data_IF_113290468192
#
_entry.id   IF_113290468192
#
_cell.length_a   1.000
_cell.length_b   1.000
_cell.length_c   1.000
_cell.angle_alpha   90.00
_cell.angle_beta   90.00
_cell.angle_gamma   90.00
#
_symmetry.space_group_name_H-M   'P 1'
#
loop_
_entity.id
_entity.type
_entity.pdbx_description
1 polymer ?
#
# COMPACT_ATOMS: atom_id res chain seq x y z
N UNK A 1 -18.05 22.42 18.14
CA UNK A 1 -16.51 22.51 17.41
C UNK A 1 -15.36 21.91 18.31
N UNK A 2 -15.27 21.20 17.79
CA UNK A 2 -13.67 20.36 18.44
C UNK A 2 -12.71 20.27 17.94
N UNK A 3 -11.37 21.50 18.44
CA UNK A 3 -10.54 22.37 17.88
C UNK A 3 -9.39 20.70 18.08
N UNK A 4 -9.07 19.73 16.63
CA UNK A 4 -8.36 18.79 16.58
C UNK A 4 -6.87 19.37 17.02
N UNK A 5 -6.37 19.71 17.98
CA UNK A 5 -4.99 19.49 17.99
C UNK A 5 -4.02 18.96 17.42
N UNK A 6 -3.39 19.13 16.48
CA UNK A 6 -2.63 18.41 15.61
C UNK A 6 -1.53 17.95 15.92
N UNK A 7 -1.39 16.69 16.56
CA UNK A 7 0.33 16.03 17.39
C UNK A 7 1.26 16.85 16.83
N UNK A 8 1.63 17.99 17.68
CA UNK A 8 2.89 18.58 17.33
C UNK A 8 4.14 17.88 17.13
N UNK A 9 4.84 18.20 15.85
CA UNK A 9 5.92 17.51 15.06
C UNK A 9 7.13 17.02 16.26
N UNK A 10 7.09 17.43 17.51
CA UNK A 10 7.86 17.45 18.82
C UNK A 10 7.19 16.45 19.74
N UNK A 11 6.18 15.79 19.35
CA UNK A 11 5.57 14.34 20.50
C UNK A 11 6.13 13.45 19.26
N UNK A 12 6.64 13.14 18.36
CA UNK A 12 6.97 12.03 17.58
C UNK A 12 8.09 10.68 18.04
N UNK A 13 7.46 9.66 18.60
CA UNK A 13 8.39 8.58 19.12
C UNK A 13 10.13 8.93 18.77
N UNK A 14 10.96 8.69 19.85
CA UNK A 14 12.32 8.75 19.63
C UNK A 14 12.68 8.03 18.02
N UNK A 15 12.68 7.14 17.68
CA UNK A 15 13.36 6.37 16.49
C UNK A 15 12.31 6.73 15.07
N UNK A 16 11.24 7.37 15.43
CA UNK A 16 10.20 7.89 14.01
C UNK A 16 11.08 9.41 14.21
N UNK A 17 11.21 10.28 14.61
CA UNK A 17 11.88 11.40 14.89
C UNK A 17 13.43 11.22 14.04
N UNK A 18 14.28 10.32 14.94
CA UNK A 18 15.35 10.05 13.97
C UNK A 18 14.96 9.65 12.48
N UNK A 19 14.59 8.66 12.01
CA UNK A 19 14.39 8.41 10.49
C UNK A 19 14.11 10.00 10.09
N UNK A 20 13.30 10.60 10.33
CA UNK A 20 12.23 11.53 9.83
C UNK A 20 13.59 12.65 9.77
N UNK A 21 14.60 12.78 10.67
CA UNK A 21 15.62 13.85 10.31
C UNK A 21 16.43 13.11 9.16
N UNK A 22 16.97 11.90 9.56
CA UNK A 22 17.48 11.35 8.27
C UNK A 22 17.20 11.24 7.06
N UNK A 23 16.06 11.25 6.67
CA UNK A 23 15.20 10.84 5.38
C UNK A 23 15.07 12.56 4.69
N UNK A 24 14.81 13.47 5.91
CA UNK A 24 14.88 14.53 5.42
C UNK A 24 16.02 15.47 4.81
N UNK A 25 17.05 15.07 5.13
CA UNK A 25 18.02 15.51 4.35
C UNK A 25 18.99 14.98 2.89
N UNK A 26 19.10 15.96 2.08
CA UNK A 26 18.93 16.33 1.26
C UNK A 26 17.79 15.68 0.49
N UNK A 27 17.02 15.92 0.87
CA UNK A 27 15.47 15.27 0.16
C UNK A 27 15.01 16.70 -0.25
N UNK A 28 13.72 16.84 -1.08
CA UNK A 28 12.85 17.51 -1.34
C UNK A 28 11.90 17.76 0.19
N UNK A 29 11.61 19.10 0.08
CA UNK A 29 11.11 19.93 1.49
C UNK A 29 9.41 19.20 1.13
N UNK A 30 9.01 19.12 0.64
CA UNK A 30 7.85 18.06 -0.05
C UNK A 30 7.61 17.47 -1.08
N UNK A 31 7.23 16.40 -0.75
CA UNK A 31 6.39 15.28 -1.72
C UNK A 31 5.76 15.09 -1.71
N UNK A 32 4.68 15.20 -3.09
CA UNK A 32 2.92 15.28 -2.74
C UNK A 32 2.74 14.11 -3.59
N UNK A 33 3.61 13.73 -4.78
CA UNK A 33 3.22 12.24 -5.60
C UNK A 33 4.76 11.15 -6.37
N UNK A 34 4.63 9.92 -5.95
CA UNK A 34 5.69 9.37 -6.24
C UNK A 34 5.26 8.59 -7.23
N UNK A 35 6.41 8.33 -8.72
CA UNK A 35 6.24 7.59 -9.52
C UNK A 35 7.55 6.31 -8.87
N UNK A 36 7.40 4.59 -9.13
CA UNK A 36 8.08 4.33 -8.37
C UNK A 36 8.46 3.26 -9.28
N UNK A 37 9.21 3.18 -10.16
CA UNK A 37 9.58 1.75 -10.84
C UNK A 37 10.77 0.46 -10.27
N UNK A 38 10.05 -0.97 -10.31
CA UNK A 38 10.80 -2.28 -9.86
C UNK A 38 10.84 -3.16 -10.53
N UNK A 39 11.59 -4.30 -10.57
CA UNK A 39 11.44 -5.21 -10.76
C UNK A 39 11.32 -5.99 -9.15
N UNK A 40 10.30 -7.56 -10.09
CA UNK A 40 9.51 -8.33 -8.52
C UNK A 40 10.14 -9.34 -8.77
N UNK A 41 10.20 -10.44 -7.57
CA UNK A 41 9.69 -11.96 -7.72
C UNK A 41 8.25 -12.18 -7.30
N UNK A 42 7.94 -13.06 -7.90
CA UNK A 42 6.54 -13.51 -7.46
C UNK A 42 7.08 -14.83 -7.06
N UNK A 43 6.86 -15.53 -5.37
CA UNK A 43 6.73 -16.79 -5.25
C UNK A 43 5.24 -17.48 -4.86
N UNK A 44 5.09 -18.55 -5.72
CA UNK A 44 4.35 -19.22 -5.04
C UNK A 44 4.40 -20.68 -5.03
N UNK A 45 4.02 -21.33 -3.60
CA UNK A 45 4.02 -22.93 -3.81
C UNK A 45 3.76 -23.87 -5.39
N UNK A 46 5.01 -24.32 -4.91
CA UNK A 46 5.19 -25.36 -6.34
C UNK A 46 4.77 -25.05 -7.54
N UNK A 47 5.60 -23.54 -8.08
CA UNK A 47 5.67 -22.73 -9.06
C UNK A 47 7.16 -21.99 -9.07
N UNK A 48 8.26 -21.75 -10.32
CA UNK A 48 8.91 -21.35 -10.46
C UNK A 48 8.85 -20.01 -10.19
N UNK A 49 10.05 -19.04 -9.47
CA UNK A 49 9.83 -17.80 -9.35
C UNK A 49 9.22 -16.78 -10.71
N UNK A 50 8.25 -15.98 -10.56
CA UNK A 50 7.80 -15.24 -11.63
C UNK A 50 8.35 -14.06 -11.51
N UNK A 51 9.00 -13.39 -12.55
CA UNK A 51 9.46 -11.86 -12.91
C UNK A 51 8.42 -11.12 -13.12
N UNK A 52 8.70 -10.10 -12.81
CA UNK A 52 7.31 -9.18 -12.61
C UNK A 52 8.36 -7.94 -12.96
N UNK A 53 7.64 -6.74 -13.47
CA UNK A 53 7.76 -5.72 -13.38
C UNK A 53 6.52 -4.59 -12.55
N UNK A 54 6.67 -3.82 -11.58
CA UNK A 54 5.91 -3.28 -11.23
C UNK A 54 5.81 -2.09 -10.92
N UNK A 55 4.98 -0.90 -11.83
CA UNK A 55 5.05 0.47 -12.11
C UNK A 55 4.22 0.62 -10.81
N UNK A 56 4.53 1.57 -9.95
CA UNK A 56 3.51 1.99 -8.64
C UNK A 56 3.55 3.81 -8.44
N UNK A 57 2.24 3.98 -8.26
CA UNK A 57 1.78 5.38 -8.71
C UNK A 57 1.09 5.68 -7.24
N UNK A 58 1.85 7.26 -6.15
CA UNK A 58 1.39 6.99 -5.69
C UNK A 58 0.97 8.56 -5.46
N UNK A 59 -0.16 8.57 -4.77
CA UNK A 59 -0.37 9.67 -3.82
C UNK A 59 -0.47 9.69 -2.71
N UNK A 60 0.70 10.15 -1.82
CA UNK A 60 1.23 9.76 -0.21
C UNK A 60 0.26 10.17 0.32
N UNK A 61 0.41 8.87 1.14
CA UNK A 61 -1.26 8.91 2.15
C UNK A 61 -2.50 8.73 1.61
N UNK A 62 -2.52 9.04 0.64
CA UNK A 62 -4.41 8.98 0.00
C UNK A 62 -4.30 7.85 -1.15
N UNK A 63 -3.41 7.59 -1.97
CA UNK A 63 -4.16 6.55 -2.89
C UNK A 63 -2.83 6.28 -3.76
N UNK A 64 -3.01 4.65 -3.91
CA UNK A 64 -2.23 4.14 -4.75
C UNK A 64 -2.44 3.45 -6.12
N UNK A 65 -1.52 3.04 -7.09
CA UNK A 65 -1.58 2.38 -8.22
C UNK A 65 -0.55 1.69 -8.47
N UNK A 66 -0.65 0.09 -8.09
CA UNK A 66 0.39 -0.80 -8.84
C UNK A 66 -0.09 -1.45 -10.19
N UNK A 67 0.80 -1.07 -11.87
CA UNK A 67 0.72 -1.85 -12.62
C UNK A 67 1.80 -2.79 -12.23
N UNK A 68 1.13 -4.44 -12.69
CA UNK A 68 1.67 -5.42 -12.33
C UNK A 68 1.82 -6.00 -13.57
N UNK A 69 3.13 -6.05 -14.03
CA UNK A 69 3.04 -6.87 -15.24
C UNK A 69 4.76 -8.19 -15.39
N UNK A 70 3.76 -9.19 -16.00
CA UNK A 70 5.03 -10.27 -16.18
C UNK A 70 5.56 -10.11 -17.14
N UNK A 71 6.66 -10.61 -17.11
CA UNK A 71 7.96 -10.02 -17.82
C UNK A 71 8.68 -9.27 -18.09
N UNK A 72 9.75 -8.99 -18.82
CA UNK A 72 10.74 -7.89 -18.40
C UNK A 72 10.46 -6.97 -20.55
N UNK A 73 10.68 -5.57 -20.04
CA UNK A 73 10.80 -4.64 -21.20
C UNK A 73 9.68 -4.50 -22.11
N UNK A 74 10.26 -4.72 -23.51
CA UNK A 74 9.14 -4.87 -24.37
C UNK A 74 8.46 -6.20 -24.65
N UNK A 75 8.65 -7.13 -23.84
CA UNK A 75 7.92 -8.74 -23.59
C UNK A 75 6.63 -8.74 -22.39
N UNK A 76 7.16 -7.46 -21.87
CA UNK A 76 6.09 -7.49 -20.35
C UNK A 76 4.64 -7.37 -20.82
N UNK A 77 3.80 -7.80 -20.53
CA UNK A 77 2.09 -7.39 -20.40
C UNK A 77 1.40 -7.05 -19.18
N UNK A 78 0.77 -6.21 -19.12
CA UNK A 78 -0.15 -5.93 -17.74
C UNK A 78 -0.93 -7.49 -17.33
N UNK A 79 -0.50 -8.27 -16.38
CA UNK A 79 -0.92 -8.99 -15.18
C UNK A 79 -2.15 -8.89 -14.41
N UNK A 80 -1.85 -7.80 -13.63
CA UNK A 80 -2.62 -7.70 -12.56
C UNK A 80 -2.77 -5.79 -12.50
N UNK A 81 -3.13 -5.36 -11.34
CA UNK A 81 -3.68 -4.24 -10.57
C UNK A 81 -3.79 -4.29 -9.60
N UNK A 82 -3.10 -3.55 -8.67
CA UNK A 82 -3.81 -3.36 -7.17
C UNK A 82 -3.72 -2.08 -6.98
N UNK A 83 -4.29 -1.71 -6.29
CA UNK A 83 -5.25 -0.45 -5.72
C UNK A 83 -5.84 0.12 -4.52
N UNK A 84 -5.66 1.11 -4.38
CA UNK A 84 -6.61 2.18 -2.56
C UNK A 84 -6.64 3.67 -3.59
N UNK A 85 -7.85 3.67 -4.07
CA UNK A 85 -8.28 4.85 -4.50
C UNK A 85 -9.93 5.33 -3.83
N UNK A 86 -10.14 5.77 -3.57
CA UNK A 86 -11.47 6.50 -3.01
C UNK A 86 -11.72 6.27 -1.64
N UNK A 87 -10.64 5.42 -1.12
CA UNK A 87 -11.22 4.96 0.10
C UNK A 87 -11.49 3.25 0.02
N UNK A 88 -11.04 3.11 -0.92
CA UNK A 88 -11.00 1.91 -1.74
C UNK A 88 -10.30 0.76 -1.86
N UNK A 89 -10.08 -0.61 -1.90
CA UNK A 89 -9.26 -1.48 -2.25
C UNK A 89 -9.42 -2.12 -3.45
N UNK A 90 -9.23 -2.35 -4.37
CA UNK A 90 -8.68 -3.20 -5.28
C UNK A 90 -7.65 -4.19 -5.87
N UNK A 91 -7.79 -5.78 -6.12
CA UNK A 91 -6.83 -6.39 -6.31
C UNK A 91 -7.56 -6.97 -7.96
N UNK A 92 -6.89 -6.99 -9.13
CA UNK A 92 -6.97 -7.30 -9.92
C UNK A 92 -5.91 -8.41 -10.41
N UNK A 93 -5.72 -9.46 -10.90
CA UNK A 93 -5.33 -10.60 -11.13
C UNK A 93 -5.67 -11.23 -12.23
N UNK A 94 -5.29 -10.81 -13.69
CA UNK A 94 -5.89 -11.73 -14.94
C UNK A 94 -7.36 -11.24 -14.85
N UNK A 95 -8.20 -12.20 -15.09
CA UNK A 95 -9.82 -12.20 -15.35
C UNK A 95 -10.21 -11.99 -13.75
N UNK A 96 -9.50 -12.04 -12.68
CA UNK A 96 -9.88 -12.52 -11.07
C UNK A 96 -10.44 -11.03 -10.81
N UNK A 97 -11.32 -10.21 -10.27
CA UNK A 97 -11.15 -8.81 -9.45
C UNK A 97 -11.63 -8.61 -8.44
N UNK A 98 -11.10 -8.22 -7.18
CA UNK A 98 -11.37 -8.35 -5.80
C UNK A 98 -11.57 -7.20 -4.94
N UNK A 99 -12.62 -6.88 -4.60
CA UNK A 99 -12.69 -5.48 -3.98
C UNK A 99 -13.69 -5.83 -2.59
N UNK A 100 -14.27 -5.21 -1.71
CA UNK A 100 -14.95 -5.13 -0.14
C UNK A 100 -13.91 -4.88 1.07
N UNK A 101 -14.28 -4.70 2.15
CA UNK A 101 -13.25 -4.46 3.76
C UNK A 101 -12.48 -4.73 3.24
N UNK A 102 -12.35 -6.24 3.50
CA UNK A 102 -11.26 -6.83 3.38
C UNK A 102 -10.18 -6.46 2.40
N UNK A 103 -10.58 -5.94 1.22
CA UNK A 103 -9.46 -5.51 0.75
C UNK A 103 -9.12 -4.21 0.38
N UNK A 104 -10.23 -3.02 1.00
CA UNK A 104 -9.99 -1.48 1.72
C UNK A 104 -8.76 -1.75 2.93
N UNK A 105 -9.15 -2.65 4.03
CA UNK A 105 -8.03 -3.01 4.79
C UNK A 105 -7.00 -3.25 4.35
N UNK A 106 -7.09 -4.30 3.20
CA UNK A 106 -5.33 -4.43 3.20
C UNK A 106 -4.44 -3.67 1.91
N UNK A 107 -5.43 -2.81 1.43
CA UNK A 107 -4.61 -1.81 0.26
C UNK A 107 -4.11 -1.04 1.59
N UNK A 108 -4.94 0.01 2.10
CA UNK A 108 -5.01 0.69 3.24
C UNK A 108 -3.57 0.64 4.48
N UNK A 109 -3.37 -0.66 4.56
CA UNK A 109 -2.43 -1.26 5.04
C UNK A 109 -0.48 -1.21 4.50
N UNK A 110 -0.84 -1.45 3.30
CA UNK A 110 -0.37 -1.48 1.86
C UNK A 110 0.37 -0.02 1.82
N UNK A 111 -0.76 0.72 0.94
CA UNK A 111 -0.47 2.30 1.18
C UNK A 111 0.28 2.82 2.05
N UNK A 112 0.31 2.89 3.74
CA UNK A 112 0.59 3.21 4.82
C UNK A 112 2.18 2.28 4.83
N UNK A 113 2.28 1.13 4.87
CA UNK A 113 3.40 0.21 4.54
C UNK A 113 4.75 0.54 3.57
N UNK A 114 3.98 1.55 2.54
CA UNK A 114 5.01 1.98 1.67
C UNK A 114 5.46 3.35 2.04
N UNK A 115 3.96 4.10 1.94
CA UNK A 115 4.00 5.66 2.98
C UNK A 115 5.27 6.36 4.09
N UNK A 116 5.28 4.77 4.45
CA UNK A 116 6.48 4.64 6.44
C UNK A 116 7.41 5.63 5.34
N UNK A 117 7.87 5.17 4.09
CA UNK A 117 9.54 5.58 3.72
C UNK A 117 9.29 7.09 3.52
N UNK A 118 8.61 7.89 3.83
CA UNK A 118 8.69 9.09 3.22
C UNK A 118 7.80 10.02 4.26
N UNK A 119 8.26 10.78 4.98
CA UNK A 119 7.99 11.38 6.24
C UNK A 119 6.30 12.52 5.66
N UNK A 120 7.03 12.97 4.80
CA UNK A 120 5.86 14.35 4.07
C UNK A 120 4.99 13.39 3.86
N UNK A 121 4.73 12.33 3.59
CA UNK A 121 3.33 11.34 3.77
C UNK A 121 2.05 11.49 5.04
N UNK A 122 3.33 11.77 6.49
CA UNK A 122 2.08 11.99 7.25
C UNK A 122 2.43 12.89 8.22
N UNK A 123 3.06 13.61 8.47
CA UNK A 123 3.89 14.41 8.91
C UNK A 123 2.63 15.72 8.51
N UNK A 124 2.01 16.14 8.24
CA UNK A 124 0.55 16.96 7.69
C UNK A 124 -0.88 16.02 7.75
N UNK A 125 -0.82 15.08 8.50
CA UNK A 125 -1.97 14.22 8.55
C UNK A 125 -2.48 14.26 10.15
N UNK A 126 -4.01 14.17 10.05
CA UNK A 126 -4.67 14.68 11.49
C UNK A 126 -5.39 12.99 11.57
N UNK A 127 -5.62 12.47 10.96
CA UNK A 127 -6.20 11.16 10.94
C UNK A 127 -5.33 10.11 11.06
N UNK A 128 -4.21 10.13 11.16
CA UNK A 128 -3.11 8.96 12.05
C UNK A 128 -2.21 9.97 13.21
N UNK A 129 -1.93 8.84 13.75
CA UNK A 129 -1.33 8.88 15.35
C UNK A 129 0.54 7.73 15.15
N UNK A 130 1.27 8.85 15.89
CA UNK A 130 2.43 7.98 16.56
C UNK A 130 2.44 7.55 17.82
N UNK A 131 2.55 5.96 18.20
CA UNK A 131 2.12 5.79 19.37
C UNK A 131 4.08 5.41 19.95
N UNK A 132 4.53 5.60 20.77
CA UNK A 132 5.82 4.70 21.24
C UNK A 132 5.70 3.39 21.32
N UNK A 133 6.68 2.74 21.43
CA UNK A 133 6.33 0.82 22.04
C UNK A 133 7.79 0.54 22.84
N UNK A 134 8.72 1.10 22.08
CA UNK A 134 10.65 1.21 22.41
C UNK A 134 10.90 1.63 22.21
N UNK A 135 12.29 1.78 22.64
CA UNK A 135 13.53 2.48 21.79
C UNK A 135 13.43 2.16 20.01
N UNK A 136 13.20 1.08 19.82
CA UNK A 136 13.56 0.70 18.40
C UNK A 136 12.15 0.33 17.35
N UNK A 137 10.85 0.75 18.23
CA UNK A 137 9.94 0.31 17.74
C UNK A 137 9.09 1.54 18.01
N UNK A 138 7.90 1.92 17.18
CA UNK A 138 7.11 2.71 17.02
C UNK A 138 5.56 2.07 16.22
N UNK A 139 4.05 2.96 16.56
CA UNK A 139 3.19 1.69 16.25
C UNK A 139 2.76 3.14 15.43
N UNK A 140 2.51 3.31 13.59
CA UNK A 140 1.67 3.96 13.00
C UNK A 140 0.13 3.29 13.43
N UNK A 141 -0.65 4.14 13.74
CA UNK A 141 -2.37 4.24 14.17
C UNK A 141 -2.81 4.91 12.78
N UNK A 142 -3.89 3.73 12.11
CA UNK A 142 -4.38 5.02 10.93
C UNK A 142 -5.88 4.34 11.03
N UNK A 143 -6.73 4.95 10.82
CA UNK A 143 -8.41 5.23 10.89
C UNK A 143 -8.63 3.77 9.53
N UNK A 144 -9.14 2.74 9.92
CA UNK A 144 -9.80 1.98 8.74
C UNK A 144 -11.40 1.64 8.63
N UNK A 145 -11.59 0.72 7.77
CA UNK A 145 -12.65 0.61 7.64
C UNK A 145 -13.51 0.11 8.77
N UNK A 146 -12.87 -0.58 9.73
CA UNK A 146 -13.36 -1.67 10.54
C UNK A 146 -13.09 -0.80 11.78
N UNK A 147 -12.23 0.34 12.24
CA UNK A 147 -11.85 0.73 13.23
C UNK A 147 -9.77 1.31 12.83
N UNK A 148 -9.56 1.05 13.89
CA UNK A 148 -8.13 1.61 14.14
C UNK A 148 -7.20 0.47 13.79
N UNK A 149 -6.01 0.36 12.67
CA UNK A 149 -5.41 -0.23 12.45
C UNK A 149 -4.12 -0.17 13.05
N UNK A 150 -3.16 -0.85 14.15
CA UNK A 150 -1.97 -0.38 14.02
C UNK A 150 -1.18 -1.24 13.25
N UNK A 151 0.32 -0.72 12.88
CA UNK A 151 1.19 -0.50 11.78
C UNK A 151 1.81 -0.56 12.75
N UNK A 152 3.41 -1.67 13.53
CA UNK A 152 3.98 -1.90 14.21
C UNK A 152 5.43 -1.25 12.96
N UNK A 153 6.11 -0.22 13.52
CA UNK A 153 7.26 -0.70 12.67
C UNK A 153 8.50 -0.39 13.65
N UNK A 154 9.90 -1.63 13.04
CA UNK A 154 10.72 -1.78 13.50
C UNK A 154 11.72 -0.90 12.93
N UNK A 155 12.68 -0.66 13.80
CA UNK A 155 14.04 0.50 13.45
C UNK A 155 15.23 -0.49 13.35
N UNK A 156 16.10 -0.39 12.19
CA UNK A 156 17.71 -0.64 12.57
C UNK A 156 18.47 0.42 13.60
N UNK A 157 19.26 -0.16 14.66
CA UNK A 157 19.65 0.55 15.57
C UNK A 157 21.01 1.35 14.77
N UNK A 158 21.33 0.20 13.95
CA UNK A 158 22.72 1.13 13.41
C UNK A 158 22.55 2.26 12.60
N UNK A 159 21.55 2.36 11.43
CA UNK A 159 21.03 2.99 10.48
C UNK A 159 20.39 3.91 10.94
N UNK A 160 18.84 3.52 11.98
CA UNK A 160 17.82 4.59 12.23
C UNK A 160 17.14 4.22 11.38
N UNK A 161 17.07 3.53 10.07
CA UNK A 161 16.08 3.14 9.13
C UNK A 161 14.76 2.03 9.76
N UNK A 162 13.43 2.54 8.38
CA UNK A 162 12.89 1.86 9.10
C UNK A 162 13.38 0.08 8.45
N UNK A 163 13.74 -0.54 9.28
CA UNK A 163 13.80 -2.39 8.87
C UNK A 163 12.81 -3.10 8.22
N UNK A 164 11.06 -3.22 9.20
CA UNK A 164 10.28 -3.72 9.17
C UNK A 164 8.75 -3.19 9.31
N UNK A 165 7.66 -3.15 9.04
CA UNK A 165 6.33 -2.68 9.00
C UNK A 165 5.19 -4.33 9.45
N UNK A 166 4.43 -4.42 10.18
CA UNK A 166 3.53 -5.52 10.45
C UNK A 166 2.18 -4.88 10.66
N UNK A 167 1.31 -5.63 10.08
CA UNK A 167 -0.11 -5.75 10.62
C UNK A 167 -0.68 -7.27 11.04
N UNK A 168 -1.75 -7.25 11.41
CA UNK A 168 -2.88 -7.69 11.04
C UNK A 168 -3.32 -7.80 9.79
N UNK A 169 -3.78 -8.70 8.58
CA UNK A 169 -3.85 -8.00 7.43
C UNK A 169 -5.00 -9.42 6.66
N UNK A 170 -6.31 -8.72 6.07
CA UNK A 170 -6.83 -10.04 5.15
C UNK A 170 -6.13 -10.60 4.17
N UNK A 171 -5.74 -12.09 4.13
CA UNK A 171 -4.97 -12.79 3.24
C UNK A 171 -5.85 -12.56 1.85
N UNK A 172 -6.99 -13.00 2.18
CA UNK A 172 -8.35 -13.17 1.33
C UNK A 172 -9.72 -13.26 1.98
N UNK A 173 -10.62 -13.28 1.62
CA UNK A 173 -11.92 -13.85 2.24
C UNK A 173 -11.94 -14.75 3.53
N UNK A 174 -11.59 -14.48 4.78
CA UNK A 174 -11.43 -15.24 6.19
C UNK A 174 -10.95 -14.25 6.92
N UNK A 175 -9.86 -14.89 8.41
CA UNK A 175 -9.52 -14.32 9.32
C UNK A 175 -8.20 -13.68 8.77
N UNK A 176 -7.49 -12.67 9.69
CA UNK A 176 -6.66 -11.73 9.41
C UNK A 176 -5.71 -12.22 9.58
N UNK A 177 -4.64 -12.96 8.94
CA UNK A 177 -2.95 -13.19 9.29
C UNK A 177 -1.60 -12.04 9.42
N UNK A 178 -1.11 -12.62 10.15
CA UNK A 178 -0.01 -11.14 10.31
C UNK A 178 0.54 -10.76 9.19
N UNK A 179 0.99 -10.15 8.70
CA UNK A 179 1.60 -9.23 7.23
C UNK A 179 2.77 -8.83 7.61
N UNK A 180 4.03 -8.82 7.00
CA UNK A 180 5.41 -8.35 7.40
C UNK A 180 5.95 -8.28 6.12
N UNK A 181 5.94 -6.29 5.89
CA UNK A 181 7.30 -5.82 4.99
C UNK A 181 8.48 -5.66 5.31
N UNK A 182 9.37 -5.93 4.95
CA UNK A 182 11.29 -5.77 5.31
C UNK A 182 11.15 -4.87 4.23
N UNK A 183 12.07 -4.02 4.83
CA UNK A 183 12.88 -3.31 4.06
C UNK A 183 14.59 -3.00 4.08
N UNK A 184 15.21 -3.46 2.80
CA UNK A 184 16.34 -2.82 2.82
C UNK A 184 17.63 -2.41 1.90
N UNK A 185 18.85 -2.44 1.75
CA UNK A 185 19.28 -1.06 0.78
C UNK A 185 18.86 -0.09 0.70
N UNK A 186 18.87 0.70 2.05
CA UNK A 186 18.24 1.85 2.00
C UNK A 186 19.07 3.02 1.32
N UNK A 187 18.74 3.83 0.29
CA UNK A 187 19.39 4.36 -0.76
C UNK A 187 18.73 6.34 -1.04
N UNK A 188 19.72 6.91 -1.49
CA UNK A 188 19.12 8.33 -2.13
C UNK A 188 18.63 7.75 -3.70
N UNK A 189 17.67 8.24 -3.93
CA UNK A 189 17.72 8.07 -5.80
C UNK A 189 17.37 9.57 -6.10
N UNK A 190 17.45 9.54 -7.84
CA UNK A 190 17.24 10.71 -7.94
C UNK A 190 16.41 12.47 -7.36
N UNK A 191 16.73 13.11 -7.10
CA UNK A 191 16.12 14.57 -6.56
C UNK A 191 16.30 14.21 -4.50
N UNK A 192 17.11 13.25 -4.59
CA UNK A 192 17.66 13.38 -2.87
C UNK A 192 17.12 12.47 -2.14
N UNK A 193 15.93 11.83 -2.27
CA UNK A 193 14.77 10.95 -1.79
C UNK A 193 15.17 9.73 -1.18
N UNK A 194 15.60 9.66 -0.21
CA UNK A 194 15.29 8.07 0.83
C UNK A 194 14.34 7.39 0.45
N UNK A 195 14.69 6.10 -0.05
CA UNK A 195 13.78 4.82 -0.37
C UNK A 195 14.43 3.56 0.21
N UNK A 196 14.10 2.13 0.46
CA UNK A 196 14.47 1.31 0.53
C UNK A 196 14.76 0.86 -0.61
N UNK A 197 15.78 0.12 -1.34
CA UNK A 197 16.39 -0.23 -2.60
C UNK A 197 15.66 -1.74 -3.08
N UNK A 198 15.19 -2.38 -0.95
CA UNK A 198 14.63 -3.68 -1.74
C UNK A 198 13.33 -3.74 -0.70
N UNK A 199 12.55 -4.15 -0.96
CA UNK A 199 11.49 -4.58 0.00
C UNK A 199 11.08 -5.66 -0.07
N UNK A 200 10.17 -6.57 0.96
CA UNK A 200 10.17 -8.02 0.64
C UNK A 200 8.37 -8.29 1.54
N UNK A 201 7.48 -9.15 1.05
CA UNK A 201 6.37 -9.24 2.02
C UNK A 201 6.04 -10.83 2.18
N UNK A 202 5.79 -10.69 3.70
CA UNK A 202 5.84 -12.60 4.02
C UNK A 202 4.42 -12.03 4.63
N UNK A 203 3.47 -13.24 4.33
CA UNK A 203 2.45 -13.88 5.40
C UNK A 203 3.22 -14.90 6.82
N UNK A 204 2.78 -14.79 7.90
CA UNK A 204 2.85 -15.34 9.52
C UNK A 204 2.53 -16.60 9.07
N UNK A 205 1.72 -17.48 8.16
CA UNK A 205 1.68 -18.48 7.78
C UNK A 205 2.13 -19.35 6.62
N UNK A 206 3.36 -18.19 5.85
CA UNK A 206 4.11 -19.25 5.03
C UNK A 206 5.70 -18.64 5.59
N UNK A 207 6.51 -19.82 4.85
CA UNK A 207 8.02 -19.92 5.60
C UNK A 207 9.09 -18.92 4.66
N UNK A 208 7.85 -18.22 3.98
CA UNK A 208 8.83 -17.41 2.90
C UNK A 208 8.52 -16.38 2.21
N UNK A 209 8.96 -15.00 1.96
CA UNK A 209 8.43 -14.08 1.33
C UNK A 209 7.75 -14.48 0.15
N UNK A 210 6.40 -14.34 -0.21
CA UNK A 210 5.79 -14.46 -1.34
C UNK A 210 5.97 -12.93 -2.54
N UNK A 211 6.31 -12.26 -2.00
CA UNK A 211 6.98 -11.34 -3.11
C UNK A 211 8.40 -10.32 -2.50
N UNK A 212 9.59 -10.31 -3.49
CA UNK A 212 10.47 -9.61 -3.16
C UNK A 212 10.80 -8.87 -4.51
N UNK A 213 10.64 -7.25 -3.73
CA UNK A 213 11.12 -6.58 -4.96
C UNK A 213 12.27 -5.42 -4.93
N UNK A 214 12.57 -4.84 -5.86
CA UNK A 214 13.70 -4.29 -5.92
C UNK A 214 13.01 -3.14 -6.85
N UNK A 215 13.71 -1.81 -5.72
CA UNK A 215 13.49 -0.24 -6.74
C UNK A 215 14.66 0.26 -7.51
N UNK A 216 14.19 0.23 -8.94
CA UNK A 216 14.69 0.92 -9.60
C UNK A 216 15.19 2.17 -9.95
N UNK A 217 13.71 2.77 -9.97
CA UNK A 217 13.81 4.39 -9.95
C UNK A 217 12.78 4.42 -8.73
N UNK A 218 12.80 6.06 -8.62
CA UNK A 218 12.37 7.10 -7.88
C UNK A 218 12.11 8.29 -8.30
N UNK A 219 10.93 8.54 -8.94
CA UNK A 219 10.55 10.45 -9.33
C UNK A 219 9.75 10.90 -8.38
N UNK A 220 10.04 11.73 -7.79
CA UNK A 220 9.32 12.80 -6.87
C UNK A 220 8.26 13.75 -7.64
N UNK A 221 7.23 13.74 -7.20
CA UNK A 221 6.66 14.92 -7.89
C UNK A 221 5.85 14.67 -9.20
N UNK A 222 5.63 13.39 -9.35
CA UNK A 222 6.09 12.94 -10.80
C UNK A 222 4.30 12.71 -11.48
N UNK A 223 3.86 13.21 -12.67
CA UNK A 223 2.83 12.71 -13.04
C UNK A 223 2.22 11.71 -12.72
N UNK A 224 1.05 11.62 -12.02
CA UNK A 224 0.64 9.78 -11.83
C UNK A 224 -1.26 10.15 -11.59
N UNK A 225 -1.43 11.06 -12.14
CA UNK A 225 -2.79 10.96 -12.21
C UNK A 225 -3.49 10.15 -13.59
N UNK A 226 -3.15 9.98 -14.15
CA UNK A 226 -3.23 8.87 -15.14
C UNK A 226 -3.33 7.64 -15.11
N UNK A 227 -1.90 7.30 -13.98
CA UNK A 227 -2.14 6.13 -13.44
C UNK A 227 -3.19 5.62 -12.65
N UNK A 228 -3.59 6.74 -11.55
CA UNK A 228 -4.50 6.68 -10.31
C UNK A 228 -5.72 6.70 -10.59
N UNK A 229 -5.58 7.17 -12.10
CA UNK A 229 -7.31 7.13 -12.81
C UNK A 229 -7.55 5.90 -13.70
N UNK A 230 -6.67 4.86 -13.82
CA UNK A 230 -6.54 3.51 -13.94
C UNK A 230 -7.42 2.80 -12.78
N UNK A 231 -7.12 2.93 -11.72
CA UNK A 231 -7.03 2.20 -10.13
C UNK A 231 -8.88 2.93 -10.38
N UNK A 232 -9.07 3.88 -10.50
CA UNK A 232 -10.28 4.86 -10.19
C UNK A 232 -11.67 3.96 -11.85
N UNK A 233 -11.15 3.94 -12.85
CA UNK A 233 -11.58 3.42 -13.75
C UNK A 233 -11.78 1.46 -13.81
N UNK A 234 -10.86 0.51 -13.01
CA UNK A 234 -10.97 -0.54 -12.90
C UNK A 234 -12.28 -0.52 -11.05
N UNK A 235 -12.01 0.36 -10.57
CA UNK A 235 -13.28 -0.13 -9.37
C UNK A 235 -14.61 0.40 -10.23
N UNK A 236 -14.35 1.77 -11.26
CA UNK A 236 -16.02 1.95 -11.72
C UNK A 236 -16.42 1.21 -12.09
N UNK A 237 -15.94 -0.26 -13.17
CA UNK A 237 -15.78 -1.01 -14.06
C UNK A 237 -16.86 -2.43 -13.10
N UNK A 238 -16.21 -2.90 -11.86
CA UNK A 238 -16.60 -3.36 -11.04
C UNK A 238 -17.75 -3.05 -10.58
N UNK A 239 -18.08 -1.79 -10.12
CA UNK A 239 -19.51 -1.67 -9.28
C UNK A 239 -20.35 -1.51 -10.27
N UNK A 240 -20.18 -1.24 -11.62
CA UNK A 240 -21.39 -1.54 -12.89
C UNK A 240 -21.84 -2.86 -13.04
N UNK A 241 -20.92 -3.60 -12.69
CA UNK A 241 -21.48 -5.05 -12.65
C UNK A 241 -21.83 -5.51 -11.73
N UNK A 242 -21.62 -5.42 -10.46
CA UNK A 242 -22.59 -5.35 -9.55
C UNK A 242 -23.83 -5.14 -9.59
N UNK A 243 -23.85 -3.86 -10.33
CA UNK A 243 -25.35 -3.02 -10.09
C UNK A 243 -25.94 -4.31 -11.54
N UNK A 244 -25.22 -4.16 -12.48
CA UNK A 244 -26.18 -5.16 -13.54
C UNK A 244 -26.97 -6.40 -13.00
N UNK A 245 -25.60 -7.25 -12.22
CA UNK A 245 -26.28 -8.74 -11.69
C UNK A 245 -27.40 -8.57 -10.84
N UNK A 246 -27.14 -7.15 -9.79
CA UNK A 246 -28.79 -7.30 -9.18
C UNK A 246 -29.99 -7.29 -9.81
N UNK A 247 -30.05 -6.19 -10.54
CA UNK A 247 -30.83 -6.03 -11.98
C UNK A 247 -31.54 -7.06 -12.09
N UNK A 248 -30.69 -7.91 -13.11
CA UNK A 248 -31.05 -9.14 -13.38
C UNK A 248 -31.36 -10.11 -12.58
N UNK A 249 -30.96 -10.51 -11.52
CA UNK A 249 -31.78 -11.54 -10.22
C UNK A 249 -32.70 -10.96 -9.57
N UNK A 250 -32.98 -9.48 -10.12
CA UNK A 250 -34.88 -9.33 -9.48
C UNK A 250 -35.74 -9.88 -10.85
N UNK A 251 -35.78 -10.89 -10.85
CA UNK A 251 -37.08 -11.54 -11.87
C UNK A 251 -38.37 -10.68 -10.98
N UNK A 252 -39.06 -10.24 -12.19
CA UNK A 252 -40.47 -9.87 -11.51
C UNK A 252 -40.97 -10.79 -11.15
N UNK A 253 -41.64 -11.04 -9.53
CA UNK A 253 -42.69 -12.52 -9.08
C UNK A 253 -43.23 -12.42 -9.94
N UNK A 254 -44.17 -13.46 -10.63
CA UNK A 254 -44.92 -14.32 -10.90
C UNK A 254 -46.55 -13.47 -10.61
N UNK A 255 -47.29 -12.80 -11.00
CA UNK A 255 -48.78 -12.21 -11.25
C UNK A 255 -49.08 -13.58 -10.73
N UNK A 256 -49.56 -13.68 -9.16
CA UNK A 256 -50.36 -15.11 -9.04
C UNK A 256 -52.24 -14.00 -9.74
N UNK A 257 -51.96 -15.72 -10.89
CA UNK A 257 -53.35 -15.15 -11.57
C UNK A 257 -54.70 -16.15 -10.05
N UNK A 258 -55.18 -14.52 -9.86
CA UNK A 258 -56.42 -15.13 -9.09
C UNK A 258 -57.93 -15.28 -10.40
N UNK A 259 -58.25 -16.73 -9.73
CA UNK A 259 -59.25 -17.22 -10.44
C UNK A 259 -59.86 -17.63 -9.47
#
# INVERSE_FOLDING_TARGET
MATGSGAALNDLPAPVARFRALAADGAPRFVETLAIETTAWMRRPWMPRIPLEIRMAHRLGCEFVHDIRIGRGVLSFRFGLDAYVGGHGLMKVGPSVQTGIEFDQGALIALWGEALSFPTAWERRTDIRWEAVDERTARLVVQGPEGEIPITVGFDPSTGYPASCTADRYKSHGPKVGWTGSFRDWRRFDGGVLAPGRFAVQWADEPYPWIEIRTTSVSVNAPVDDALRLGREAFRAVERARRRRRRAGRVPGSRASKT
#
